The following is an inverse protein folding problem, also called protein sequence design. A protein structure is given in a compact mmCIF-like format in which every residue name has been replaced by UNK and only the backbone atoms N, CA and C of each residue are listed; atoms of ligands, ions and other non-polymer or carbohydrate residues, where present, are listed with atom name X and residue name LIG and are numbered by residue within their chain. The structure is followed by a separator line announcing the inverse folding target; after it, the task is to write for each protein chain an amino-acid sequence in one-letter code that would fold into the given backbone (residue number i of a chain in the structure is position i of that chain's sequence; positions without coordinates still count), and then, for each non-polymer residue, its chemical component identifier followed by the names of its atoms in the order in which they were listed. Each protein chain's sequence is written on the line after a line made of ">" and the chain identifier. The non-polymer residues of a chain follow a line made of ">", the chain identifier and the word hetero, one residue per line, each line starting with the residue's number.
data_IF_817579374847
#
_entry.id   IF_817579374847
#
_cell.length_a   1.000
_cell.length_b   1.000
_cell.length_c   1.000
_cell.angle_alpha   90.00
_cell.angle_beta   90.00
_cell.angle_gamma   90.00
#
_symmetry.space_group_name_H-M   'P 1'
#
loop_
_entity.id
_entity.type
_entity.pdbx_description
1 polymer ?
#
# COMPACT_ATOMS: atom_id res chain seq x y z
N UNK A 1 49.92 22.71 15.82
CA UNK A 1 49.11 23.67 17.19
C UNK A 1 48.94 24.61 16.32
N UNK A 2 47.51 25.24 16.03
CA UNK A 2 47.04 26.66 14.97
C UNK A 2 45.85 26.26 15.48
N UNK A 3 45.59 27.19 16.41
CA UNK A 3 43.54 27.05 16.94
C UNK A 3 42.96 28.53 17.01
N UNK A 4 41.40 28.51 16.86
CA UNK A 4 40.74 29.62 17.31
C UNK A 4 39.90 29.51 15.52
N UNK A 5 38.92 30.31 15.62
CA UNK A 5 37.42 30.11 17.09
C UNK A 5 36.16 29.67 15.87
N UNK A 6 35.19 29.84 17.10
CA UNK A 6 33.68 29.81 16.78
C UNK A 6 33.01 31.17 17.12
N UNK A 7 32.23 31.26 16.13
CA UNK A 7 30.93 31.72 17.07
C UNK A 7 29.20 30.93 16.40
N UNK A 8 28.58 30.68 17.19
CA UNK A 8 27.73 31.27 17.88
C UNK A 8 26.53 31.80 16.84
N UNK A 9 25.18 32.18 16.96
CA UNK A 9 24.00 32.28 17.78
C UNK A 9 22.87 32.20 16.80
N UNK A 10 21.65 31.98 17.08
CA UNK A 10 20.69 31.06 18.34
C UNK A 10 19.35 31.52 18.40
N UNK A 11 18.68 30.55 18.60
CA UNK A 11 17.07 30.39 19.23
C UNK A 11 16.69 29.83 18.22
N UNK A 12 14.96 29.17 18.48
CA UNK A 12 14.54 29.20 19.07
C UNK A 12 13.12 28.05 19.43
N UNK A 13 12.68 28.03 20.50
CA UNK A 13 10.93 27.52 20.85
C UNK A 13 10.51 28.88 21.49
N UNK A 14 9.09 28.46 22.06
CA UNK A 14 7.99 27.18 21.50
C UNK A 14 6.61 28.29 22.00
N UNK A 15 5.69 27.42 21.84
CA UNK A 15 4.27 28.23 21.50
C UNK A 15 3.15 27.30 21.91
N UNK A 16 3.04 26.86 23.39
CA UNK A 16 1.52 27.28 24.34
C UNK A 16 0.80 26.18 23.73
N UNK A 17 -0.04 25.54 25.06
CA UNK A 17 -1.02 24.87 25.18
C UNK A 17 -2.01 26.12 25.98
N UNK A 18 -3.64 25.91 24.99
CA UNK A 18 -5.12 25.86 26.10
C UNK A 18 -6.06 25.24 25.13
N UNK A 19 -6.62 23.91 25.62
CA UNK A 19 -7.78 24.16 27.10
C UNK A 19 -8.75 25.00 26.45
N UNK A 20 -10.05 24.30 26.39
CA UNK A 20 -11.41 24.35 27.09
C UNK A 20 -12.49 23.23 26.90
N UNK A 21 -13.02 22.82 27.88
CA UNK A 21 -13.96 21.95 28.17
C UNK A 21 -15.15 22.83 27.61
N UNK A 22 -16.29 21.73 27.28
CA UNK A 22 -17.75 21.65 26.99
C UNK A 22 -18.01 22.92 28.16
N UNK A 23 -19.92 22.74 27.60
CA UNK A 23 -20.72 21.97 28.79
C UNK A 23 -22.01 21.98 27.93
N UNK A 24 -22.89 20.51 28.95
CA UNK A 24 -23.98 20.12 28.41
C UNK A 24 -25.35 20.57 27.83
N UNK A 25 -26.25 20.02 27.22
CA UNK A 25 -27.76 20.27 27.36
C UNK A 25 -28.07 19.35 26.53
N UNK A 26 -29.40 18.59 26.36
CA UNK A 26 -30.36 18.26 27.30
C UNK A 26 -31.24 16.91 26.67
N UNK A 27 -31.45 16.55 27.66
CA UNK A 27 -32.97 15.41 27.30
C UNK A 27 -33.37 15.16 26.21
N UNK A 28 -33.97 14.39 25.58
CA UNK A 28 -35.38 14.08 24.85
C UNK A 28 -35.65 12.42 24.86
N UNK A 29 -36.61 12.51 25.58
CA UNK A 29 -37.44 11.45 26.06
C UNK A 29 -38.24 11.01 24.92
N UNK A 30 -38.51 9.93 24.23
CA UNK A 30 -40.07 9.69 23.23
C UNK A 30 -40.05 7.71 23.24
N UNK A 31 -41.19 7.79 23.62
CA UNK A 31 -41.31 6.34 23.90
C UNK A 31 -42.17 5.62 22.84
N UNK A 32 -42.03 5.05 22.15
CA UNK A 32 -42.78 3.95 20.96
C UNK A 32 -43.64 4.56 19.83
N UNK A 33 -43.78 3.76 18.55
CA UNK A 33 -44.94 3.09 18.55
C UNK A 33 -44.70 2.28 17.18
N UNK A 34 -45.52 1.38 17.17
CA UNK A 34 -45.51 0.15 16.25
C UNK A 34 -45.80 0.46 14.56
N UNK A 35 -45.28 0.33 13.69
CA UNK A 35 -46.34 0.73 12.75
C UNK A 35 -45.36 -0.44 11.64
N UNK A 36 -46.34 -1.55 11.00
CA UNK A 36 -45.99 -2.75 10.09
C UNK A 36 -45.44 -2.12 8.56
N UNK A 37 -44.96 -3.00 7.98
CA UNK A 37 -44.22 -3.22 7.10
C UNK A 37 -44.19 -4.06 6.29
N UNK A 38 -44.76 -4.42 5.24
CA UNK A 38 -44.93 -5.44 4.71
C UNK A 38 -43.49 -6.55 4.37
N UNK A 39 -44.09 -8.48 3.65
CA UNK A 39 -42.69 -8.86 3.72
C UNK A 39 -42.15 -8.38 2.43
N UNK A 40 -40.37 -8.44 2.68
CA UNK A 40 -39.73 -7.88 1.38
C UNK A 40 -39.88 -9.63 1.02
N UNK A 41 -39.88 -9.47 -0.31
CA UNK A 41 -39.52 -10.80 -1.21
C UNK A 41 -38.60 -11.11 -1.17
N UNK A 42 -37.59 -11.99 -0.81
CA UNK A 42 -36.05 -11.90 -0.51
C UNK A 42 -35.81 -12.40 -2.06
N UNK A 43 -35.09 -11.52 -2.78
CA UNK A 43 -34.70 -12.22 -3.82
C UNK A 43 -33.22 -12.72 -3.25
N UNK A 44 -32.86 -14.22 -4.56
CA UNK A 44 -31.95 -14.47 -3.48
C UNK A 44 -30.83 -13.91 -3.88
N UNK A 45 -29.96 -13.75 -2.77
CA UNK A 45 -28.89 -13.01 -2.64
C UNK A 45 -27.59 -13.78 -3.79
N UNK A 46 -26.94 -13.61 -4.77
CA UNK A 46 -25.93 -14.21 -5.62
C UNK A 46 -25.15 -14.72 -4.33
N UNK A 47 -25.18 -16.17 -4.03
CA UNK A 47 -24.04 -17.00 -3.04
C UNK A 47 -22.78 -16.55 -3.45
N UNK A 48 -21.86 -15.84 -2.66
CA UNK A 48 -20.51 -15.32 -3.16
C UNK A 48 -19.64 -16.87 -2.46
N UNK A 49 -19.64 -17.57 -3.94
CA UNK A 49 -18.89 -19.36 -3.57
C UNK A 49 -17.45 -18.90 -2.64
N UNK A 50 -17.41 -19.14 -1.15
CA UNK A 50 -16.21 -19.17 -0.34
C UNK A 50 -15.24 -19.62 -0.78
N UNK A 51 -14.55 -19.84 -1.93
CA UNK A 51 -13.72 -19.95 -2.90
C UNK A 51 -12.91 -19.58 -3.71
N UNK A 52 -12.70 -18.18 -3.30
CA UNK A 52 -12.09 -17.02 -3.75
C UNK A 52 -11.00 -17.33 -2.65
N UNK A 53 -9.98 -17.65 -3.02
CA UNK A 53 -8.22 -17.72 -2.37
C UNK A 53 -8.50 -15.99 -1.84
N UNK A 54 -8.38 -16.56 -0.81
CA UNK A 54 -8.41 -14.89 0.15
C UNK A 54 -6.72 -14.60 -0.22
N UNK A 55 -6.04 -14.93 -0.89
CA UNK A 55 -4.33 -14.76 -1.07
C UNK A 55 -4.15 -12.91 -1.54
N UNK A 56 -3.59 -12.45 -0.27
CA UNK A 56 -2.99 -11.14 -0.67
C UNK A 56 -2.26 -10.99 -1.76
N UNK A 57 -1.99 -11.92 -2.60
CA UNK A 57 -1.23 -12.33 -4.26
C UNK A 57 -2.09 -11.93 -5.13
N UNK A 58 -3.02 -11.13 -4.93
CA UNK A 58 -4.48 -11.55 -6.20
C UNK A 58 -3.67 -10.95 -7.78
N UNK A 59 -3.85 -12.25 -8.58
CA UNK A 59 -3.34 -12.37 -9.56
C UNK A 59 -2.08 -12.58 -10.10
N UNK A 60 -1.03 -12.51 -9.12
CA UNK A 60 0.54 -12.98 -8.92
C UNK A 60 0.88 -13.94 -9.40
N UNK A 61 1.25 -14.80 -9.88
CA UNK A 61 1.87 -16.16 -10.13
C UNK A 61 3.18 -16.17 -9.01
N UNK A 62 2.97 -17.25 -7.99
CA UNK A 62 4.04 -17.34 -7.19
C UNK A 62 5.23 -18.11 -7.61
N UNK A 63 5.75 -18.26 -8.49
CA UNK A 63 7.45 -18.23 -8.85
C UNK A 63 7.71 -17.23 -9.39
N UNK A 64 7.54 -16.59 -9.49
CA UNK A 64 7.89 -14.63 -10.35
C UNK A 64 8.07 -14.14 -9.18
N UNK A 65 9.06 -14.18 -8.06
CA UNK A 65 9.85 -13.53 -7.38
C UNK A 65 11.26 -13.26 -7.41
N UNK A 66 11.98 -12.21 -6.22
CA UNK A 66 13.21 -11.33 -7.12
C UNK A 66 14.22 -12.78 -6.72
N UNK A 67 14.07 -13.74 -5.95
CA UNK A 67 14.98 -14.76 -5.64
C UNK A 67 15.26 -15.59 -7.08
N UNK A 68 14.11 -15.99 -7.56
CA UNK A 68 13.70 -16.80 -9.26
C UNK A 68 14.48 -16.19 -10.06
N UNK A 69 15.28 -14.35 -9.97
CA UNK A 69 15.03 -14.03 -11.38
C UNK A 69 16.75 -13.84 -11.00
N UNK A 70 17.13 -14.73 -12.13
CA UNK A 70 18.71 -14.50 -12.47
C UNK A 70 19.20 -13.52 -12.71
N UNK A 71 19.88 -12.22 -12.32
CA UNK A 71 20.00 -10.93 -12.78
C UNK A 71 21.43 -11.41 -13.82
N UNK A 72 21.38 -10.74 -15.20
CA UNK A 72 22.66 -10.73 -15.90
C UNK A 72 23.11 -9.70 -16.60
N UNK A 73 24.13 -9.22 -17.29
CA UNK A 73 24.33 -8.29 -17.71
C UNK A 73 23.59 -7.39 -18.15
N UNK A 74 22.43 -7.94 -19.07
CA UNK A 74 21.66 -6.96 -19.99
C UNK A 74 20.42 -6.94 -18.97
N UNK A 75 20.25 -8.03 -18.06
CA UNK A 75 19.26 -7.62 -17.22
C UNK A 75 19.38 -6.83 -16.25
N UNK A 76 20.50 -6.72 -15.41
CA UNK A 76 20.75 -6.04 -14.41
C UNK A 76 20.25 -4.69 -13.90
N UNK A 77 20.12 -3.78 -14.78
CA UNK A 77 19.91 -2.36 -14.86
C UNK A 77 18.18 -2.56 -14.34
N UNK A 78 17.48 -3.45 -15.21
CA UNK A 78 15.91 -3.60 -14.68
C UNK A 78 15.62 -4.16 -13.33
N UNK A 79 16.32 -5.18 -12.80
CA UNK A 79 16.44 -5.56 -11.90
C UNK A 79 16.84 -4.98 -10.73
N UNK A 80 17.79 -3.82 -10.50
CA UNK A 80 18.26 -2.99 -9.30
C UNK A 80 17.37 -1.87 -9.22
N UNK A 81 16.77 -1.40 -10.65
CA UNK A 81 15.45 -0.58 -10.26
C UNK A 81 13.87 -1.14 -9.65
N UNK A 82 13.52 -2.37 -10.21
CA UNK A 82 12.22 -3.29 -10.18
C UNK A 82 12.86 -3.21 -8.19
N UNK A 83 13.84 -3.46 -8.29
CA UNK A 83 14.27 -3.69 -6.52
C UNK A 83 14.19 -2.63 -5.34
N UNK A 84 14.63 -1.74 -6.19
CA UNK A 84 14.65 -0.46 -5.69
C UNK A 84 12.87 -0.01 -5.64
N UNK A 85 12.24 -0.20 -6.11
CA UNK A 85 10.94 0.08 -6.42
C UNK A 85 10.22 -0.52 -5.16
N UNK A 86 10.25 -1.91 -5.18
CA UNK A 86 9.66 -2.48 -4.26
C UNK A 86 10.15 -2.35 -2.80
N UNK A 87 11.45 -2.07 -2.38
CA UNK A 87 12.09 -1.60 -1.48
C UNK A 87 11.54 -0.24 -0.86
N UNK A 88 11.50 0.62 -1.81
CA UNK A 88 10.39 1.87 -2.04
C UNK A 88 9.56 2.49 -3.06
N UNK A 89 8.67 1.70 -2.78
CA UNK A 89 6.89 2.05 -3.49
C UNK A 89 6.50 3.82 -3.92
N UNK A 90 6.97 3.82 -4.83
CA UNK A 90 6.23 5.45 -5.12
C UNK A 90 7.82 6.35 -4.83
N UNK A 91 8.77 5.94 -4.32
CA UNK A 91 10.00 6.87 -3.75
C UNK A 91 10.85 6.46 -4.35
N UNK A 92 11.10 5.70 -5.19
CA UNK A 92 12.42 5.40 -6.43
C UNK A 92 12.21 5.68 -7.45
N UNK A 93 11.24 5.18 -7.74
CA UNK A 93 10.24 5.99 -9.34
C UNK A 93 8.99 5.72 -9.30
N UNK A 94 8.21 6.66 -9.59
CA UNK A 94 6.77 6.37 -10.03
C UNK A 94 6.40 7.73 -11.71
N UNK A 95 6.47 6.95 -12.83
CA UNK A 95 6.39 5.38 -13.05
C UNK A 95 7.27 4.72 -12.90
N UNK A 96 7.98 3.45 -12.98
CA UNK A 96 8.55 2.51 -13.18
C UNK A 96 8.53 1.81 -14.84
N UNK A 97 8.64 2.35 -16.05
CA UNK A 97 8.47 1.42 -17.33
C UNK A 97 10.00 0.58 -17.44
N UNK A 98 9.56 -0.61 -18.14
CA UNK A 98 10.05 -1.66 -18.15
C UNK A 98 10.13 -1.89 -19.77
N UNK A 99 10.87 -1.88 -20.73
CA UNK A 99 11.41 -1.95 -22.27
C UNK A 99 12.27 -3.10 -22.19
N UNK A 100 11.75 -3.64 -23.65
CA UNK A 100 12.69 -4.82 -24.12
C UNK A 100 12.11 -6.50 -24.97
N UNK A 101 12.69 -6.68 -25.83
CA UNK A 101 12.40 -8.24 -26.56
C UNK A 101 12.11 -9.34 -25.57
N UNK A 102 11.26 -9.96 -26.29
CA UNK A 102 10.83 -11.10 -25.69
C UNK A 102 11.54 -11.96 -24.40
N UNK A 103 10.82 -12.96 -23.88
CA UNK A 103 12.01 -13.02 -22.89
C UNK A 103 13.05 -12.82 -22.09
N UNK A 104 13.14 -11.70 -22.14
CA UNK A 104 14.03 -10.45 -20.76
C UNK A 104 13.30 -10.61 -19.67
N UNK A 105 12.28 -11.36 -19.06
CA UNK A 105 11.79 -11.57 -18.12
C UNK A 105 11.17 -10.05 -17.48
N UNK A 106 10.85 -9.53 -18.35
CA UNK A 106 9.41 -8.22 -18.16
C UNK A 106 8.90 -8.53 -17.21
N UNK A 107 7.64 -9.40 -17.43
CA UNK A 107 7.04 -10.44 -16.53
C UNK A 107 6.90 -10.24 -15.41
N UNK A 108 8.06 -11.21 -15.50
CA UNK A 108 8.88 -11.97 -13.89
C UNK A 108 8.87 -10.69 -12.96
N UNK A 109 9.19 -9.68 -13.59
CA UNK A 109 10.19 -8.81 -12.94
C UNK A 109 9.06 -7.82 -12.26
N UNK A 110 8.46 -7.83 -12.93
CA UNK A 110 6.91 -6.42 -12.57
C UNK A 110 6.03 -7.49 -11.23
N UNK A 111 6.07 -8.90 -11.53
CA UNK A 111 5.78 -9.81 -10.35
C UNK A 111 6.48 -9.88 -9.34
N UNK A 112 7.79 -10.03 -9.09
CA UNK A 112 8.61 -10.01 -8.12
C UNK A 112 8.64 -8.70 -7.16
N UNK A 113 8.09 -7.59 -7.69
CA UNK A 113 8.01 -6.25 -7.39
C UNK A 113 6.47 -6.24 -6.25
N UNK A 114 5.20 -6.62 -7.04
CA UNK A 114 4.37 -7.31 -6.18
C UNK A 114 3.87 -8.19 -5.22
N UNK A 115 5.08 -9.49 -5.19
CA UNK A 115 5.55 -10.15 -4.40
C UNK A 115 6.16 -9.62 -2.72
N UNK A 116 7.25 -8.79 -2.95
CA UNK A 116 8.39 -8.35 -2.12
C UNK A 116 7.55 -7.04 -1.43
N UNK A 117 6.64 -6.45 -2.61
CA UNK A 117 5.90 -5.08 -1.56
C UNK A 117 5.02 -5.86 -1.06
N UNK A 118 3.88 -6.62 -1.21
CA UNK A 118 3.89 -7.69 -0.28
C UNK A 118 3.79 -8.27 0.76
N UNK A 119 5.36 -8.40 0.96
CA UNK A 119 5.69 -8.99 2.21
C UNK A 119 6.52 -8.13 3.29
N UNK A 120 6.81 -6.69 1.79
CA UNK A 120 7.47 -6.26 3.10
C UNK A 120 6.40 -5.15 3.64
N UNK A 121 5.31 -4.67 2.98
CA UNK A 121 4.20 -3.90 3.61
C UNK A 121 2.54 -4.25 3.63
N UNK A 122 2.79 -5.02 4.47
CA UNK A 122 1.50 -5.80 4.53
C UNK A 122 -0.28 -5.45 4.30
N UNK A 123 -0.03 -3.96 4.73
CA UNK A 123 -0.89 -3.35 4.49
C UNK A 123 -1.33 -2.70 3.13
N UNK A 124 -0.36 -3.22 2.03
CA UNK A 124 -0.52 -2.46 1.05
C UNK A 124 -1.30 -3.29 -0.18
N UNK A 125 -2.47 -2.55 -1.16
CA UNK A 125 -2.87 -3.03 -1.74
C UNK A 125 -2.54 -3.45 -3.19
N UNK A 126 -2.33 -4.51 -3.97
CA UNK A 126 -1.43 -5.11 -5.04
C UNK A 126 -2.19 -5.31 -5.98
N UNK A 127 -2.72 -4.90 -6.94
CA UNK A 127 -3.48 -5.31 -8.47
C UNK A 127 -2.70 -5.21 -9.34
N UNK A 128 -2.16 -6.56 -10.23
CA UNK A 128 -2.31 -7.21 -11.37
C UNK A 128 -3.18 -6.91 -12.48
N UNK A 129 -2.70 -6.61 -13.44
CA UNK A 129 -3.52 -6.38 -14.96
C UNK A 129 -3.14 -6.56 -15.96
N UNK A 130 -3.64 -7.01 -17.16
CA UNK A 130 -2.71 -7.82 -18.31
C UNK A 130 -4.13 -6.82 -19.30
N UNK A 131 -3.92 -6.50 -20.33
CA UNK A 131 -4.53 -5.71 -21.69
C UNK A 131 -4.55 -7.33 -22.37
#
# INVERSE_FOLDING_TARGET
>A
MTASPTPAQRNGAPATATTRKRPTRTSAKRRGKKTKQPPAETLPLPRIDESTDESPYAGLHPRYTFHEFIAGKHSQLAHAAARAVADRPAGAYNPLFLYGGVGLGKTHLLHAIGHDVLQSHPGTQVLYVTS
#
